data_IF_705623349593
#
_entry.id   IF_705623349593
#
_cell.length_a   1.000
_cell.length_b   1.000
_cell.length_c   1.000
_cell.angle_alpha   90.00
_cell.angle_beta   90.00
_cell.angle_gamma   90.00
#
_symmetry.space_group_name_H-M   'P 1'
#
loop_
_entity.id
_entity.type
_entity.pdbx_description
1 polymer ?
#
# COMPACT_ATOMS: atom_id res chain seq x y z
N UNK A 1 -4.45 -9.93 -6.78
CA UNK A 1 -3.52 -9.02 -6.66
C UNK A 1 -2.08 -9.66 -7.06
N UNK A 2 -1.36 -8.73 -7.58
CA UNK A 2 0.02 -9.36 -7.38
C UNK A 2 1.08 -8.29 -7.27
N UNK A 3 2.25 -8.31 -7.38
CA UNK A 3 3.59 -7.85 -6.41
C UNK A 3 3.99 -6.40 -7.48
N UNK A 4 3.45 -7.23 -9.05
CA UNK A 4 3.64 -5.58 -9.99
C UNK A 4 2.35 -4.91 -9.86
N UNK A 5 1.41 -5.67 -9.68
CA UNK A 5 0.31 -3.97 -8.94
C UNK A 5 0.33 -3.19 -7.98
N UNK A 6 1.01 -3.60 -6.94
CA UNK A 6 1.66 -2.52 -5.91
C UNK A 6 2.71 -1.30 -6.16
N UNK A 7 3.50 -2.25 -7.30
CA UNK A 7 4.68 -1.22 -8.06
C UNK A 7 3.85 -0.25 -8.83
N UNK A 8 2.72 -1.10 -9.29
CA UNK A 8 1.97 -0.17 -10.46
C UNK A 8 1.54 0.99 -9.59
N UNK A 9 1.02 0.23 -8.34
CA UNK A 9 0.03 1.72 -7.09
C UNK A 9 1.14 2.57 -6.86
N UNK A 10 2.51 2.44 -6.55
CA UNK A 10 3.21 2.87 -6.19
C UNK A 10 3.69 3.91 -7.50
N UNK A 11 3.81 3.64 -8.66
CA UNK A 11 4.11 4.32 -9.72
C UNK A 11 3.06 5.46 -10.09
N UNK A 12 1.76 4.89 -9.97
CA UNK A 12 0.87 5.67 -10.23
C UNK A 12 0.51 7.22 -9.19
N UNK A 13 0.76 7.03 -7.46
CA UNK A 13 0.80 7.79 -6.68
C UNK A 13 2.02 8.57 -7.19
N UNK A 14 3.53 8.43 -7.19
CA UNK A 14 3.87 8.90 -7.86
C UNK A 14 4.17 10.19 -9.03
N UNK A 15 3.20 9.95 -9.65
CA UNK A 15 2.51 10.61 -11.50
C UNK A 15 1.53 11.75 -10.50
N UNK A 16 1.42 11.28 -9.34
CA UNK A 16 -0.08 12.06 -8.87
C UNK A 16 1.55 12.91 -7.82
N UNK A 17 2.31 13.10 -7.72
CA UNK A 17 2.99 14.07 -6.69
C UNK A 17 3.76 13.67 -5.39
N UNK A 18 3.25 12.07 -5.36
CA UNK A 18 4.51 11.47 -4.34
C UNK A 18 5.45 11.52 -4.11
N UNK A 19 6.43 11.24 -3.42
CA UNK A 19 7.90 10.41 -3.50
C UNK A 19 7.80 9.39 -2.88
N UNK A 20 8.43 7.96 -3.87
CA UNK A 20 8.25 7.13 -3.14
C UNK A 20 9.80 6.72 -2.95
N UNK A 21 9.78 6.29 -1.64
CA UNK A 21 10.73 5.45 -1.44
C UNK A 21 10.83 3.89 -1.21
N UNK A 22 11.34 2.98 -2.24
CA UNK A 22 11.37 1.88 -2.39
C UNK A 22 12.49 0.83 -1.46
N UNK A 23 12.22 -0.08 -0.84
CA UNK A 23 12.88 -0.43 0.00
C UNK A 23 12.47 -2.52 -0.25
N UNK A 24 13.57 -3.21 0.21
CA UNK A 24 13.16 -4.58 0.01
C UNK A 24 13.95 -5.27 1.45
N UNK A 25 13.62 -5.60 2.13
CA UNK A 25 13.88 -6.79 3.42
C UNK A 25 13.57 -8.72 2.92
N UNK A 26 15.28 -8.90 3.70
CA UNK A 26 14.64 -10.27 3.32
C UNK A 26 14.54 -10.96 4.79
N UNK A 27 13.79 -11.20 5.44
CA UNK A 27 13.37 -11.98 6.83
C UNK A 27 13.90 -13.54 6.92
N UNK A 28 14.92 -13.49 7.61
CA UNK A 28 15.78 -14.99 8.36
C UNK A 28 15.54 -15.17 9.08
N UNK A 29 15.38 -16.56 9.87
CA UNK A 29 15.58 -17.48 10.88
C UNK A 29 16.47 -18.29 10.49
N UNK A 30 18.14 -18.07 11.12
CA UNK A 30 18.96 -18.31 10.72
C UNK A 30 19.54 -18.42 9.38
N UNK A 31 19.71 -19.31 8.93
CA UNK A 31 19.45 -19.56 7.23
C UNK A 31 18.25 -19.80 6.12
N UNK A 32 16.97 -20.20 6.98
CA UNK A 32 15.61 -20.25 6.61
C UNK A 32 15.31 -19.11 6.07
N UNK A 33 14.95 -18.80 5.08
CA UNK A 33 13.95 -17.35 4.02
C UNK A 33 12.78 -17.59 4.40
N UNK A 34 12.39 -16.47 5.85
CA UNK A 34 10.97 -16.97 6.06
C UNK A 34 9.87 -15.88 4.82
N UNK A 35 10.22 -14.43 4.91
CA UNK A 35 9.39 -13.96 3.70
C UNK A 35 10.63 -12.98 3.04
N UNK A 36 10.43 -12.21 2.24
CA UNK A 36 11.13 -11.04 1.24
C UNK A 36 9.70 -9.45 1.64
N UNK A 37 9.93 -8.64 2.31
CA UNK A 37 9.09 -7.85 2.50
C UNK A 37 9.44 -6.43 1.10
N UNK A 38 8.96 -6.63 0.07
CA UNK A 38 9.25 -4.91 -0.29
C UNK A 38 8.27 -3.93 -0.05
N UNK A 39 8.95 -2.99 0.62
CA UNK A 39 8.09 -1.51 1.24
C UNK A 39 7.90 -0.38 0.05
N UNK A 40 7.04 0.06 -0.16
CA UNK A 40 7.08 1.36 -0.90
C UNK A 40 6.29 2.64 0.48
N UNK A 41 6.80 3.12 0.70
CA UNK A 41 7.32 4.30 1.36
C UNK A 41 6.97 5.89 0.24
N UNK A 42 5.76 6.46 0.62
CA UNK A 42 4.98 6.91 0.27
C UNK A 42 4.71 8.39 0.85
N UNK A 43 4.90 9.28 0.18
CA UNK A 43 5.11 10.60 1.10
C UNK A 43 4.66 12.03 -0.08
N UNK A 44 3.99 12.68 0.31
CA UNK A 44 3.53 14.19 -0.12
C UNK A 44 3.52 15.13 1.28
N UNK A 45 2.99 16.53 0.66
CA UNK A 45 2.68 17.24 1.97
C UNK A 45 1.44 17.01 2.84
N UNK A 46 1.77 16.32 4.08
CA UNK A 46 0.62 16.02 4.68
C UNK A 46 -0.04 14.50 5.16
N UNK A 47 0.81 13.67 3.97
CA UNK A 47 0.47 12.83 3.78
C UNK A 47 1.96 11.64 3.61
N UNK A 48 1.47 10.56 4.27
CA UNK A 48 2.56 9.16 4.43
C UNK A 48 1.56 8.08 4.30
N UNK A 49 2.22 7.35 3.25
CA UNK A 49 1.33 5.94 3.38
C UNK A 49 2.80 4.78 2.87
N UNK A 50 2.49 3.22 3.59
CA UNK A 50 3.67 2.28 3.65
C UNK A 50 3.06 1.47 2.73
N UNK A 51 3.06 1.23 1.51
CA UNK A 51 2.46 0.23 1.20
C UNK A 51 3.55 -1.24 0.81
N UNK A 52 3.10 -2.54 1.65
CA UNK A 52 3.97 -3.28 1.43
C UNK A 52 3.70 -4.32 1.19
N UNK A 53 4.04 -5.09 0.56
CA UNK A 53 3.99 -6.46 0.00
C UNK A 53 5.33 -7.83 0.72
N UNK A 54 4.68 -8.42 0.88
CA UNK A 54 5.25 -9.91 1.48
C UNK A 54 5.38 -11.07 0.76
N UNK A 55 5.98 -11.22 0.24
CA UNK A 55 6.46 -12.30 -0.66
C UNK A 55 7.17 -14.10 0.15
N UNK A 56 6.19 -14.71 0.50
CA UNK A 56 6.68 -16.19 1.30
C UNK A 56 7.11 -17.42 -0.05
N UNK A 57 8.27 -18.30 1.02
CA UNK A 57 8.64 -19.05 -0.31
C UNK A 57 7.70 -20.11 -1.10
N UNK A 58 6.68 -20.09 -0.41
CA UNK A 58 5.62 -21.08 -0.68
C UNK A 58 4.69 -20.61 -2.19
N UNK A 59 5.53 -19.11 -2.26
CA UNK A 59 5.02 -18.05 -3.69
C UNK A 59 3.47 -17.44 -3.09
N UNK A 60 2.77 -17.59 -1.62
CA UNK A 60 1.90 -17.00 -1.34
C UNK A 60 2.62 -15.19 -0.84
N UNK A 61 1.38 -14.64 -1.40
CA UNK A 61 2.10 -13.00 -1.03
C UNK A 61 0.39 -11.83 -0.45
N UNK A 62 1.15 -11.20 0.65
CA UNK A 62 0.18 -10.81 1.25
C UNK A 62 0.42 -9.22 1.45
N UNK A 63 -0.58 -8.21 1.47
CA UNK A 63 -0.02 -6.79 1.03
C UNK A 63 -0.86 -6.07 2.07
N UNK A 64 -0.29 -4.80 2.33
CA UNK A 64 -0.32 -4.28 3.89
C UNK A 64 -0.02 -2.87 3.64
N UNK A 65 -0.92 -1.97 4.16
CA UNK A 65 -1.21 -0.57 4.18
C UNK A 65 -1.10 -0.18 5.68
N UNK A 66 -0.38 1.39 6.04
CA UNK A 66 -0.02 1.46 6.66
C UNK A 66 -0.31 2.81 6.49
N UNK A 67 -1.03 3.55 7.35
CA UNK A 67 -1.46 5.42 6.92
C UNK A 67 -0.29 6.10 8.61
N UNK A 68 0.98 5.69 7.75
CA UNK A 68 1.78 7.13 8.73
C UNK A 68 1.37 8.20 9.01
N UNK A 69 0.99 8.66 8.17
CA UNK A 69 -0.17 9.74 8.43
C UNK A 69 -1.13 10.42 7.02
N UNK A 70 -2.61 11.16 7.32
CA UNK A 70 -2.84 11.41 6.87
C UNK A 70 -3.86 12.53 6.75
N UNK A 71 -3.04 13.94 6.48
CA UNK A 71 -4.43 15.18 7.34
C UNK A 71 -4.48 14.57 8.77
N UNK A 72 -3.87 14.15 9.44
CA UNK A 72 -4.43 13.84 11.05
C UNK A 72 -4.78 12.38 11.31
N UNK A 73 -5.02 12.13 10.29
CA UNK A 73 -5.56 10.57 10.73
C UNK A 73 -4.33 9.57 10.46
N UNK A 74 -3.89 8.66 11.34
CA UNK A 74 -3.27 7.16 10.93
C UNK A 74 -3.72 5.99 11.88
N UNK A 75 -2.82 4.92 11.27
CA UNK A 75 -3.38 3.63 11.56
C UNK A 75 -2.16 2.40 11.23
N UNK A 76 -2.01 1.54 12.30
CA UNK A 76 -1.00 0.68 12.06
C UNK A 76 -1.01 -0.12 10.36
N UNK A 77 -0.24 -1.03 10.53
CA UNK A 77 0.14 -1.67 8.97
C UNK A 77 -1.07 -2.93 9.12
N UNK A 78 -2.00 -2.99 7.97
CA UNK A 78 -2.96 -3.35 8.20
C UNK A 78 -3.12 -4.63 6.98
N UNK A 79 -3.25 -5.35 6.72
CA UNK A 79 -3.74 -6.22 5.74
C UNK A 79 -4.41 -6.28 4.71
N UNK A 80 -4.39 -6.10 3.73
CA UNK A 80 -5.22 -5.55 2.49
C UNK A 80 -6.26 -6.63 2.00
N UNK A 81 -7.35 -6.73 1.69
CA UNK A 81 -7.75 -7.98 1.15
C UNK A 81 -7.31 -7.35 -0.59
N UNK A 82 -8.16 -6.34 -1.02
CA UNK A 82 -8.27 -6.06 -2.15
C UNK A 82 -7.84 -4.28 -2.80
N UNK A 83 -7.59 -3.58 -3.31
CA UNK A 83 -7.73 -2.28 -4.24
C UNK A 83 -7.82 -2.14 -5.27
N UNK A 84 -8.65 -0.99 -5.81
CA UNK A 84 -9.36 -0.47 -6.94
C UNK A 84 -8.65 0.97 -7.41
N UNK A 85 -8.34 1.08 -8.79
CA UNK A 85 -8.08 2.46 -9.32
C UNK A 85 -9.46 2.83 -9.77
N UNK A 86 -9.89 4.14 -8.97
CA UNK A 86 -10.84 5.33 -9.26
C UNK A 86 -10.24 6.20 -10.16
N UNK A 87 -11.46 6.90 -11.02
CA UNK A 87 -10.54 8.20 -11.85
C UNK A 87 -10.58 9.42 -10.36
N UNK A 88 -10.55 9.55 -9.40
CA UNK A 88 -10.12 10.41 -8.42
C UNK A 88 -10.00 9.83 -7.35
N UNK A 89 -9.74 8.66 -6.68
CA UNK A 89 -9.16 7.86 -5.71
C UNK A 89 -8.59 6.60 -5.86
N UNK A 90 -8.05 5.59 -5.31
CA UNK A 90 -7.59 4.43 -4.66
C UNK A 90 -8.44 4.34 -3.59
N UNK A 91 -8.97 3.00 -3.95
CA UNK A 91 -9.76 2.37 -3.12
C UNK A 91 -9.33 0.91 -2.31
N UNK A 92 -8.83 1.34 -1.10
CA UNK A 92 -8.22 0.30 -0.31
C UNK A 92 -9.29 -0.25 0.58
N UNK A 93 -9.50 -1.80 0.54
CA UNK A 93 -10.49 -2.78 1.29
C UNK A 93 -9.63 -2.90 2.53
N UNK A 94 -9.94 -3.51 3.47
CA UNK A 94 -9.42 -4.19 4.58
C UNK A 94 -10.21 -5.30 5.10
N UNK A 95 -10.60 -6.55 5.07
CA UNK A 95 -10.97 -7.54 6.17
C UNK A 95 -12.90 -7.08 5.77
N UNK A 96 -13.17 -8.13 4.29
CA UNK A 96 -14.06 -8.61 3.82
C UNK A 96 -14.82 -9.70 4.71
N UNK A 97 -16.07 -9.04 5.20
CA UNK A 97 -17.04 -9.70 6.10
C UNK A 97 -17.33 -10.90 4.73
N UNK A 98 -17.28 -12.18 5.34
CA UNK A 98 -17.66 -13.25 4.17
C UNK A 98 -19.17 -13.21 4.05
N UNK A 99 -19.89 -13.17 5.15
CA UNK A 99 -21.47 -13.14 5.12
C UNK A 99 -22.61 -12.09 4.29
N UNK A 100 -21.54 -10.74 4.83
CA UNK A 100 -22.16 -9.40 4.27
C UNK A 100 -21.96 -8.91 3.31
N UNK A 101 -20.26 -9.36 3.00
CA UNK A 101 -19.49 -8.65 2.09
C UNK A 101 -19.34 -7.15 2.65
N UNK A 102 -19.30 -6.63 3.48
CA UNK A 102 -19.20 -5.50 4.06
C UNK A 102 -17.80 -5.57 4.27
N UNK A 103 -16.98 -4.47 3.91
CA UNK A 103 -15.51 -3.88 4.41
C UNK A 103 -15.27 -2.69 4.78
N UNK A 104 -14.24 -2.52 5.73
CA UNK A 104 -13.38 -1.55 5.90
C UNK A 104 -13.03 -0.93 4.62
N UNK A 105 -12.89 0.21 4.47
CA UNK A 105 -12.69 0.71 2.68
C UNK A 105 -12.07 1.92 3.37
N UNK A 106 -10.70 2.36 2.73
CA UNK A 106 -10.06 3.02 2.72
C UNK A 106 -9.75 3.99 1.51
N UNK A 107 -10.49 5.18 1.39
CA UNK A 107 -10.21 6.02 0.19
C UNK A 107 -9.46 7.26 0.01
N UNK A 108 -7.85 7.12 -0.45
CA UNK A 108 -6.83 7.95 -1.04
C UNK A 108 -7.13 8.64 -1.71
N UNK A 109 -7.79 9.76 -2.27
CA UNK A 109 -7.83 10.81 -3.26
C UNK A 109 -6.25 10.83 -3.90
N UNK A 110 -6.53 10.88 -5.19
CA UNK A 110 -5.50 11.63 -5.82
C UNK A 110 -5.37 12.90 -5.26
N UNK A 111 -3.82 13.80 -5.27
CA UNK A 111 -3.74 15.11 -5.01
C UNK A 111 -4.62 16.04 -6.02
N UNK A 112 -5.55 16.75 -5.79
CA UNK A 112 -4.94 17.82 -7.01
C UNK A 112 -3.50 18.33 -7.70
N UNK A 113 -3.72 18.10 -9.03
CA UNK A 113 -2.54 18.36 -9.37
C UNK A 113 -1.69 19.70 -9.27
N UNK A 114 -0.84 19.57 -8.60
CA UNK A 114 -0.35 20.65 -8.11
C UNK A 114 0.24 21.27 -9.18
N UNK A 115 -0.38 22.33 -9.93
CA UNK A 115 0.33 23.06 -11.10
C UNK A 115 1.94 23.75 -10.24
N UNK A 116 2.64 23.14 -11.14
CA UNK A 116 4.12 23.94 -10.63
C UNK A 116 4.10 25.45 -10.39
N UNK A 117 3.89 26.53 -9.66
CA UNK A 117 3.64 27.25 -9.43
C UNK A 117 4.97 28.18 -10.33
#
# INVERSE_FOLDING_TARGET
>A
MSPEYAAETAGILTERGYVCDQSEELKKDGELLRYTATRYALSAPGQQLNLEVVRYPDGDCRYFLEIAGYHGLSSYSLELDSWKYRDDFIEFRYYTNPETGGALTLKIKYPDRIDAG
#
